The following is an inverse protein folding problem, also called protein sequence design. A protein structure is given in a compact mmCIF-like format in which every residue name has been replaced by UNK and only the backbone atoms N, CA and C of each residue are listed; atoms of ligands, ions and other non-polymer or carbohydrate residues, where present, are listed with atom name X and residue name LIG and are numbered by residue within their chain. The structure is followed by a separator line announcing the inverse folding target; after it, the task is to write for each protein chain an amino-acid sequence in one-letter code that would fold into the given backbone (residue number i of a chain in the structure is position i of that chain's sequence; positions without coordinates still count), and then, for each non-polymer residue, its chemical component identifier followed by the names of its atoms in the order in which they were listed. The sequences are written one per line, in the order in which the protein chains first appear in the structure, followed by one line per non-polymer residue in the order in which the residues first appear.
data_IF_884263593387
#
_entry.id   IF_884263593387
#
_cell.length_a   1.000
_cell.length_b   1.000
_cell.length_c   1.000
_cell.angle_alpha   90.00
_cell.angle_beta   90.00
_cell.angle_gamma   90.00
#
_symmetry.space_group_name_H-M   'P 1'
#
loop_
_entity.id
_entity.type
_entity.pdbx_description
1 polymer ?
#
# COMPACT_ATOMS: atom_id res chain seq x y z
N UNK A 1 -12.20 -12.15 1.59
CA UNK A 1 -10.53 -11.29 1.94
C UNK A 1 -10.65 -10.20 0.55
N UNK A 2 -10.50 -8.63 1.20
CA UNK A 2 -10.13 -7.87 0.79
C UNK A 2 -10.48 -6.43 1.57
N UNK A 3 -9.32 -6.47 3.04
CA UNK A 3 -9.05 -5.58 3.71
C UNK A 3 -8.09 -4.71 3.16
N UNK A 4 -7.03 -4.83 2.72
CA UNK A 4 -6.00 -3.91 2.53
C UNK A 4 -6.45 -2.70 1.99
N UNK A 5 -7.01 -2.70 0.55
CA UNK A 5 -7.60 -1.19 -0.15
C UNK A 5 -9.21 -1.22 0.36
N UNK A 6 -9.68 -1.65 1.61
CA UNK A 6 -11.01 -1.21 2.00
C UNK A 6 -10.75 -0.04 2.50
N UNK A 7 -11.89 0.94 2.59
CA UNK A 7 -12.35 2.29 3.20
C UNK A 7 -12.23 2.10 4.57
N UNK A 8 -11.58 2.61 5.18
CA UNK A 8 -11.80 2.80 6.49
C UNK A 8 -10.73 1.67 7.11
N UNK A 9 -9.60 0.76 6.45
CA UNK A 9 -8.97 0.18 6.85
C UNK A 9 -8.00 0.60 7.70
N UNK A 10 -7.49 0.74 9.02
CA UNK A 10 -7.03 1.45 9.56
C UNK A 10 -4.76 1.15 8.96
N UNK A 11 -4.35 1.81 9.39
CA UNK A 11 -2.64 2.00 9.87
C UNK A 11 -1.96 0.67 10.06
N UNK A 12 -2.73 0.35 11.50
CA UNK A 12 -2.41 -0.78 12.14
C UNK A 12 -2.54 -1.74 11.34
N UNK A 13 -3.79 -2.57 11.06
CA UNK A 13 -4.10 -3.53 10.34
C UNK A 13 -3.58 -3.37 9.06
N UNK A 14 -3.07 -2.84 8.03
CA UNK A 14 -2.40 -2.83 6.93
C UNK A 14 -0.57 -3.36 7.38
N UNK A 15 -0.47 -2.69 8.35
CA UNK A 15 1.11 -3.10 9.08
C UNK A 15 0.98 -4.64 9.37
N UNK A 16 -0.32 -5.16 9.99
CA UNK A 16 -0.68 -6.45 10.14
C UNK A 16 -0.55 -7.41 9.11
N UNK A 17 -0.95 -7.18 7.68
CA UNK A 17 -0.99 -7.58 6.50
C UNK A 17 -0.08 -7.65 5.50
N UNK A 18 0.75 -6.53 6.03
CA UNK A 18 1.58 -6.52 5.40
C UNK A 18 3.10 -7.37 5.78
N UNK A 19 3.17 -7.70 7.26
CA UNK A 19 4.22 -8.40 8.24
C UNK A 19 3.51 -10.40 7.75
N UNK A 20 2.28 -10.11 8.05
CA UNK A 20 1.65 -11.63 8.05
C UNK A 20 2.14 -12.23 6.75
N UNK A 21 1.69 -11.44 5.39
CA UNK A 21 2.44 -12.06 3.95
C UNK A 21 3.57 -11.67 4.00
N UNK A 22 4.12 -10.84 4.39
CA UNK A 22 6.08 -10.82 3.90
C UNK A 22 5.97 -9.45 2.18
N UNK A 23 4.86 -9.37 2.85
CA UNK A 23 4.69 -8.39 1.48
C UNK A 23 5.77 -7.20 1.19
N UNK A 24 6.19 -6.77 0.08
CA UNK A 24 7.44 -5.94 -0.07
C UNK A 24 7.17 -4.92 -0.90
N UNK A 25 6.33 -4.98 -1.98
CA UNK A 25 5.91 -4.08 -2.68
C UNK A 25 4.10 -3.86 -2.71
N UNK A 26 4.07 -2.98 -3.18
CA UNK A 26 2.17 -2.27 -3.15
C UNK A 26 2.11 -1.65 -3.69
N UNK A 27 1.30 -2.44 -5.18
CA UNK A 27 0.77 -1.40 -6.39
C UNK A 27 -0.71 -0.83 -5.84
N UNK A 28 -0.46 0.58 -5.83
CA UNK A 28 -2.21 1.56 -6.17
C UNK A 28 -2.28 2.08 -7.30
N UNK A 29 -3.12 3.21 -7.05
CA UNK A 29 -3.47 4.62 -7.65
C UNK A 29 -3.14 5.70 -7.06
N UNK A 30 -2.48 6.96 -7.62
CA UNK A 30 -2.78 8.25 -6.80
C UNK A 30 -3.84 8.90 -6.17
N UNK A 31 -4.85 8.72 -7.03
CA UNK A 31 -5.94 9.24 -6.46
C UNK A 31 -7.11 8.65 -5.62
N UNK A 32 -6.73 8.36 -4.74
CA UNK A 32 -7.65 7.54 -3.52
C UNK A 32 -6.54 6.35 -2.96
N UNK A 33 -5.38 6.03 -3.79
CA UNK A 33 -4.14 5.69 -2.95
C UNK A 33 -3.78 5.30 -1.47
N UNK A 34 -3.94 3.93 -0.86
CA UNK A 34 -3.35 3.63 0.86
C UNK A 34 -1.81 4.55 1.09
N UNK A 35 -2.14 5.61 1.42
CA UNK A 35 -0.94 6.63 2.01
C UNK A 35 -1.18 6.97 3.81
N UNK A 36 0.47 5.70 4.11
CA UNK A 36 0.30 5.62 5.35
C UNK A 36 2.14 5.69 5.82
N UNK A 37 3.07 5.78 6.86
CA UNK A 37 4.37 6.11 6.50
C UNK A 37 4.99 4.67 6.58
N UNK A 38 4.37 3.56 6.13
CA UNK A 38 5.52 2.04 5.73
C UNK A 38 5.60 1.92 4.22
N UNK A 39 5.14 2.99 3.78
CA UNK A 39 5.63 3.08 1.69
C UNK A 39 6.21 4.21 1.17
N UNK A 40 6.97 3.69 0.55
CA UNK A 40 7.82 4.70 -0.27
C UNK A 40 7.73 4.50 -2.16
N UNK A 41 7.29 5.38 -2.43
CA UNK A 41 6.89 6.04 -3.86
C UNK A 41 8.27 5.15 -4.58
N UNK A 42 8.67 3.95 -5.35
CA UNK A 42 9.35 3.65 -6.09
C UNK A 42 9.78 4.40 -7.63
N UNK A 43 8.32 4.20 -8.52
CA UNK A 43 7.88 3.82 -9.78
C UNK A 43 6.21 4.84 -9.82
N UNK A 44 6.43 5.29 -10.85
CA UNK A 44 5.17 5.90 -11.56
C UNK A 44 5.06 5.03 -12.41
N UNK A 45 3.59 4.14 -13.08
CA UNK A 45 3.39 4.16 -14.43
C UNK A 45 2.21 4.47 -15.07
N UNK A 46 2.03 4.27 -15.59
CA UNK A 46 0.76 4.53 -17.17
C UNK A 46 -0.71 4.27 -16.22
N UNK A 47 -1.26 5.12 -16.15
CA UNK A 47 -2.52 5.42 -15.52
C UNK A 47 -2.69 5.66 -14.15
N UNK A 48 -1.76 6.19 -13.83
CA UNK A 48 -1.87 6.84 -12.46
C UNK A 48 -1.49 5.46 -11.26
N UNK A 49 -0.89 4.86 -11.75
CA UNK A 49 -0.64 3.47 -10.96
C UNK A 49 1.02 3.79 -10.42
N UNK A 50 0.89 3.74 -9.43
CA UNK A 50 2.35 3.65 -8.16
C UNK A 50 3.01 2.41 -7.60
N UNK A 51 3.86 2.51 -7.78
CA UNK A 51 5.04 1.17 -6.81
C UNK A 51 5.42 1.76 -5.97
N UNK A 52 4.76 1.38 -4.69
CA UNK A 52 5.45 1.63 -3.64
C UNK A 52 6.35 0.58 -3.03
N UNK A 53 7.88 0.74 -2.41
CA UNK A 53 8.41 -0.61 -1.90
C UNK A 53 7.72 -0.11 -0.38
N UNK A 54 7.39 -1.41 0.59
CA UNK A 54 7.33 -1.43 1.81
C UNK A 54 9.02 -1.05 2.56
N UNK A 55 8.38 -0.16 3.43
CA UNK A 55 9.65 0.67 4.24
C UNK A 55 8.94 0.69 5.90
N UNK A 56 10.03 -0.49 6.94
CA UNK A 56 9.77 -0.28 8.21
C UNK A 56 9.50 1.06 9.04
#
# INVERSE_FOLDING_TARGET
MRRFFAVGTSVGERRGIVRAYGVRWVVDRERGGVRWSGLRVVARGPGGQVLYAVVR
#
